data_IF_645835004738
#
_entry.id   IF_645835004738
#
_cell.length_a   1.000
_cell.length_b   1.000
_cell.length_c   1.000
_cell.angle_alpha   90.00
_cell.angle_beta   90.00
_cell.angle_gamma   90.00
#
_symmetry.space_group_name_H-M   'P 1'
#
loop_
_entity.id
_entity.type
_entity.pdbx_description
1 polymer ?
#
# COMPACT_ATOMS: atom_id res chain seq x y z
N UNK A 1 -18.98 25.66 16.61
CA UNK A 1 -18.40 25.97 15.39
C UNK A 1 -17.47 24.60 15.64
N UNK A 2 -17.83 23.89 14.67
CA UNK A 2 -17.13 22.43 13.95
C UNK A 2 -16.89 22.93 12.49
N UNK A 3 -15.95 23.46 12.35
CA UNK A 3 -15.46 24.16 11.28
C UNK A 3 -14.31 23.44 10.73
N UNK A 4 -13.46 22.47 11.29
CA UNK A 4 -12.44 21.49 11.16
C UNK A 4 -12.81 20.13 10.48
N UNK A 5 -13.95 19.30 11.23
CA UNK A 5 -14.75 17.77 10.25
C UNK A 5 -15.12 18.26 9.22
N UNK A 6 -15.61 19.47 8.75
CA UNK A 6 -16.34 19.70 7.21
C UNK A 6 -15.20 20.38 6.52
N UNK A 7 -14.19 20.49 6.86
CA UNK A 7 -12.95 20.75 6.05
C UNK A 7 -12.59 19.72 5.13
N UNK A 8 -12.09 18.28 6.26
CA UNK A 8 -11.69 17.19 6.35
C UNK A 8 -12.46 16.18 5.26
N UNK A 9 -13.81 16.59 5.75
CA UNK A 9 -14.60 15.51 4.51
C UNK A 9 -14.93 16.22 3.06
N UNK A 10 -14.37 17.24 2.71
CA UNK A 10 -14.75 18.09 1.92
C UNK A 10 -13.50 18.23 0.85
N UNK A 11 -12.08 17.45 1.86
CA UNK A 11 -10.75 17.27 0.88
C UNK A 11 -10.97 15.94 0.44
N UNK A 12 -11.79 14.82 1.12
CA UNK A 12 -11.87 13.87 0.74
C UNK A 12 -13.13 13.37 -0.35
N UNK A 13 -14.08 14.75 -0.13
CA UNK A 13 -15.31 14.49 -1.58
C UNK A 13 -14.62 15.53 -2.83
N UNK A 14 -13.66 16.40 -2.85
CA UNK A 14 -13.69 17.11 -3.51
C UNK A 14 -12.65 16.63 -5.16
N UNK A 15 -11.79 15.32 -5.15
CA UNK A 15 -11.71 14.71 -6.41
C UNK A 15 -11.26 13.27 -6.26
N UNK A 16 -11.89 13.00 -7.34
CA UNK A 16 -11.82 11.42 -8.11
C UNK A 16 -10.68 10.83 -7.29
N UNK A 17 -9.30 11.38 -7.50
CA UNK A 17 -8.14 10.88 -6.77
C UNK A 17 -7.83 10.62 -5.42
N UNK A 18 -8.75 12.09 -4.83
CA UNK A 18 -8.74 11.88 -3.02
C UNK A 18 -9.97 10.83 -2.58
N UNK A 19 -10.97 10.27 -3.53
CA UNK A 19 -11.59 9.29 -3.27
C UNK A 19 -11.32 8.05 -3.01
N UNK A 20 -10.56 8.13 -3.93
CA UNK A 20 -9.22 6.45 -4.43
C UNK A 20 -8.98 6.47 -3.18
N UNK A 21 -7.50 7.49 -2.73
CA UNK A 21 -6.80 7.30 -2.11
C UNK A 21 -7.28 7.26 -0.47
N UNK A 22 -9.29 7.89 -0.49
CA UNK A 22 -9.28 7.56 1.04
C UNK A 22 -9.87 6.17 0.78
N UNK A 23 -10.25 5.14 -0.18
CA UNK A 23 -11.05 4.19 -0.01
C UNK A 23 -9.99 3.29 0.17
N UNK A 24 -8.43 3.28 -0.45
CA UNK A 24 -7.09 2.39 0.27
C UNK A 24 -7.14 2.75 1.59
N UNK A 25 -7.19 4.11 2.34
CA UNK A 25 -6.79 4.03 3.50
C UNK A 25 -7.84 3.42 4.16
N UNK A 26 -9.25 2.90 3.81
CA UNK A 26 -10.15 2.18 4.61
C UNK A 26 -9.46 0.60 4.53
N UNK A 27 -8.96 0.30 3.10
CA UNK A 27 -8.39 -0.68 3.30
C UNK A 27 -7.68 -1.54 3.81
N UNK A 28 -6.72 -0.36 4.20
CA UNK A 28 -5.29 -0.41 5.02
C UNK A 28 -5.93 -0.96 6.53
N UNK A 29 -6.67 0.17 6.79
CA UNK A 29 -7.40 -0.23 8.60
C UNK A 29 -8.00 -1.75 8.26
N UNK A 30 -9.17 -2.58 7.10
CA UNK A 30 -9.13 -3.39 7.20
C UNK A 30 -7.81 -4.52 7.32
N UNK A 31 -7.10 -4.43 6.68
CA UNK A 31 -5.87 -5.41 6.72
C UNK A 31 -5.51 -4.78 8.06
N UNK A 32 -5.13 -4.33 9.08
CA UNK A 32 -4.57 -4.06 10.34
C UNK A 32 -5.76 -5.22 11.40
N UNK A 33 -7.16 -5.20 11.23
CA UNK A 33 -7.88 -5.82 11.52
C UNK A 33 -8.03 -7.09 11.16
N UNK A 34 -7.88 -7.38 9.86
CA UNK A 34 -7.66 -8.83 9.75
C UNK A 34 -6.36 -9.70 10.34
N UNK A 35 -4.96 -8.45 10.45
CA UNK A 35 -3.92 -9.21 11.84
C UNK A 35 -4.04 -9.19 12.76
N UNK A 36 -5.44 -8.20 13.48
CA UNK A 36 -5.26 -8.55 14.15
C UNK A 36 -6.22 -10.39 15.35
N UNK A 37 -7.59 -10.01 14.35
CA UNK A 37 -8.09 -11.47 13.52
C UNK A 37 -7.78 -12.70 13.80
N UNK A 38 -6.48 -12.69 13.14
CA UNK A 38 -5.37 -13.60 12.67
C UNK A 38 -4.61 -13.98 14.21
N UNK A 39 -4.03 -12.78 14.88
CA UNK A 39 -3.79 -13.02 16.27
C UNK A 39 -4.65 -13.61 17.69
N UNK A 40 -5.44 -13.20 17.40
CA UNK A 40 -6.71 -13.51 18.34
C UNK A 40 -7.35 -15.20 17.81
N UNK A 41 -7.45 -15.70 17.08
CA UNK A 41 -7.88 -17.01 16.35
C UNK A 41 -6.73 -17.48 16.45
N UNK A 42 -5.42 -17.73 16.55
CA UNK A 42 -3.97 -17.54 16.58
C UNK A 42 -3.91 -18.45 18.28
N UNK A 43 -4.23 -17.37 19.03
CA UNK A 43 -3.97 -17.40 20.30
C UNK A 43 -5.20 -18.23 21.35
N UNK A 44 -6.22 -18.44 20.16
CA UNK A 44 -7.50 -19.38 21.11
C UNK A 44 -6.51 -20.86 20.69
N UNK A 45 -6.34 -21.22 19.63
CA UNK A 45 -5.78 -22.36 18.93
C UNK A 45 -4.52 -22.73 19.88
N UNK A 46 -3.21 -21.79 20.00
CA UNK A 46 -2.24 -22.09 20.93
C UNK A 46 -2.78 -22.39 22.49
N UNK A 47 -3.09 -23.89 22.97
CA UNK A 47 -2.88 -24.39 24.21
C UNK A 47 -1.60 -23.36 25.09
N UNK A 48 -1.94 -22.76 25.78
CA UNK A 48 -1.75 -22.65 27.28
C UNK A 48 -0.98 -23.68 28.04
N UNK A 49 0.75 -24.06 27.56
CA UNK A 49 0.91 -25.40 28.02
C UNK A 49 0.28 -25.70 29.59
N UNK A 50 0.03 -26.81 28.84
CA UNK A 50 -0.83 -27.50 30.97
C UNK A 50 0.01 -27.88 31.88
N UNK A 51 -0.13 -26.88 32.92
CA UNK A 51 0.32 -27.44 34.35
C UNK A 51 -1.16 -27.48 34.80
N UNK A 52 -0.74 -28.61 35.71
CA UNK A 52 -2.29 -28.88 36.81
C UNK A 52 -1.18 -28.18 37.92
N UNK A 53 -1.52 -26.77 38.26
CA UNK A 53 -1.25 -25.98 39.16
C UNK A 53 -2.78 -25.40 39.74
N UNK A 54 -3.22 -26.30 40.79
CA UNK A 54 -4.16 -25.25 41.63
C UNK A 54 -5.26 -24.02 41.10
N UNK A 55 -6.65 -24.72 41.53
CA UNK A 55 -7.58 -24.30 41.19
C UNK A 55 -7.78 -23.17 42.29
N UNK A 56 -7.00 -21.99 42.72
CA UNK A 56 -7.58 -21.17 43.68
C UNK A 56 -7.12 -19.81 43.62
N UNK A 57 -7.28 -19.37 41.72
CA UNK A 57 -6.82 -17.83 41.99
C UNK A 57 -7.79 -17.69 39.86
N UNK A 58 -9.01 -17.68 40.20
CA UNK A 58 -9.57 -16.18 39.68
C UNK A 58 -9.62 -16.14 38.06
N UNK A 59 -9.08 -17.05 37.18
CA UNK A 59 -9.42 -16.79 35.85
C UNK A 59 -9.58 -18.47 35.45
N UNK A 60 -10.69 -18.56 35.44
CA UNK A 60 -11.42 -19.89 35.23
C UNK A 60 -11.33 -19.43 33.20
N UNK A 61 -9.98 -20.18 32.10
CA UNK A 61 -9.32 -20.62 31.22
C UNK A 61 -11.16 -21.16 30.15
N UNK A 62 -11.74 -20.23 29.38
CA UNK A 62 -12.49 -21.07 28.36
C UNK A 62 -12.33 -22.64 28.30
N UNK A 63 -13.66 -23.29 28.17
CA UNK A 63 -13.05 -25.02 28.15
C UNK A 63 -12.53 -25.53 26.57
N UNK A 64 -12.06 -26.29 26.91
CA UNK A 64 -11.49 -26.81 25.45
C UNK A 64 -12.41 -26.30 23.69
N UNK A 65 -14.04 -26.82 24.28
CA UNK A 65 -14.59 -27.06 23.56
C UNK A 65 -15.19 -25.62 23.25
N UNK A 66 -15.37 -25.07 24.35
CA UNK A 66 -15.75 -22.96 23.72
C UNK A 66 -15.10 -22.65 23.26
N UNK A 67 -13.88 -22.77 23.44
CA UNK A 67 -12.39 -22.11 22.46
C UNK A 67 -12.43 -22.63 21.11
N UNK A 68 -12.79 -23.71 20.97
CA UNK A 68 -13.16 -24.22 19.66
C UNK A 68 -14.13 -23.85 18.81
N UNK A 69 -15.01 -23.23 19.60
CA UNK A 69 -16.61 -22.35 18.91
C UNK A 69 -16.09 -21.06 18.67
N UNK A 70 -15.25 -20.30 19.77
CA UNK A 70 -15.07 -19.12 19.36
C UNK A 70 -13.69 -18.84 18.29
N UNK A 71 -13.04 -20.05 18.09
CA UNK A 71 -12.32 -20.25 17.55
C UNK A 71 -13.10 -20.15 15.99
N UNK A 72 -14.04 -21.14 15.42
CA UNK A 72 -14.51 -20.85 13.99
C UNK A 72 -15.51 -19.96 13.99
N UNK A 73 -15.98 -18.97 14.94
CA UNK A 73 -16.31 -17.98 14.47
C UNK A 73 -15.55 -16.78 14.10
N UNK A 74 -14.25 -16.94 14.88
CA UNK A 74 -12.84 -16.07 14.51
C UNK A 74 -12.19 -15.97 12.93
N UNK A 75 -12.21 -17.44 13.18
CA UNK A 75 -11.81 -17.62 11.52
C UNK A 75 -13.11 -17.39 10.76
N UNK A 76 -14.13 -17.52 10.95
CA UNK A 76 -15.12 -17.09 9.93
C UNK A 76 -14.93 -15.57 9.99
N UNK A 77 -14.72 -14.79 10.78
CA UNK A 77 -14.86 -13.18 10.23
C UNK A 77 -13.37 -12.93 9.57
N UNK A 78 -12.52 -13.51 9.80
CA UNK A 78 -11.20 -13.65 9.54
C UNK A 78 -11.62 -14.07 7.53
N UNK A 79 -11.96 -14.77 7.22
CA UNK A 79 -11.99 -14.87 5.91
C UNK A 79 -13.02 -13.81 5.50
N UNK A 80 -14.23 -13.67 5.88
CA UNK A 80 -15.57 -12.58 5.53
C UNK A 80 -14.31 -10.98 5.53
N UNK A 81 -13.36 -10.44 6.31
CA UNK A 81 -12.70 -9.19 6.57
C UNK A 81 -11.64 -9.68 5.23
N UNK A 82 -11.12 -10.83 4.56
CA UNK A 82 -10.22 -11.02 3.82
C UNK A 82 -10.85 -10.69 2.44
N UNK A 83 -11.99 -11.52 2.19
CA UNK A 83 -13.03 -11.10 1.30
C UNK A 83 -13.07 -9.67 0.69
N UNK A 84 -13.08 -9.15 1.63
CA UNK A 84 -13.57 -7.32 1.62
C UNK A 84 -12.16 -6.70 1.35
N UNK A 85 -10.98 -7.50 1.98
CA UNK A 85 -9.97 -6.28 1.41
C UNK A 85 -9.78 -6.99 0.39
N UNK A 86 -9.86 -7.86 -0.43
CA UNK A 86 -9.35 -8.68 -1.48
C UNK A 86 -10.43 -7.83 -2.83
N UNK A 87 -11.37 -7.81 -2.23
CA UNK A 87 -12.43 -6.74 -3.24
C UNK A 87 -12.33 -5.36 -3.58
N UNK A 88 -11.41 -4.94 -1.99
CA UNK A 88 -11.29 -3.59 -1.86
C UNK A 88 -10.11 -3.18 -3.19
N UNK A 89 -9.15 -3.90 -3.13
CA UNK A 89 -7.32 -4.37 -3.72
C UNK A 89 -7.88 -3.94 -4.97
N UNK A 90 -8.92 -4.96 -5.50
CA UNK A 90 -9.14 -5.25 -6.86
C UNK A 90 -10.03 -4.04 -7.18
N UNK A 91 -10.74 -3.19 -6.43
CA UNK A 91 -11.62 -2.50 -7.70
C UNK A 91 -10.39 -1.33 -7.73
N UNK A 92 -9.77 -1.64 -6.18
CA UNK A 92 -8.26 -0.36 -6.50
C UNK A 92 -7.37 0.09 -7.48
N UNK A 93 -7.10 -1.16 -8.21
CA UNK A 93 -6.43 -1.62 -9.25
C UNK A 93 -7.11 -1.62 -10.59
N UNK A 94 -8.76 -1.54 -10.77
CA UNK A 94 -9.74 -1.55 -11.91
C UNK A 94 -9.47 0.20 -11.86
N UNK A 95 -9.43 0.55 -10.69
CA UNK A 95 -9.96 2.39 -10.77
C UNK A 95 -8.59 2.92 -11.23
N UNK A 96 -7.67 2.47 -10.82
CA UNK A 96 -6.16 3.14 -11.35
C UNK A 96 -5.87 2.64 -12.77
N UNK A 97 -6.19 1.62 -13.24
CA UNK A 97 -6.10 1.31 -15.04
C UNK A 97 -7.54 2.22 -15.64
N UNK A 98 -8.36 2.61 -14.83
CA UNK A 98 -9.77 3.69 -15.81
C UNK A 98 -9.06 4.65 -15.41
N UNK A 99 -8.35 5.10 -14.21
CA UNK A 99 -7.92 6.85 -13.91
C UNK A 99 -6.79 6.73 -15.23
N UNK A 100 -6.37 5.99 -16.50
CA UNK A 100 -5.22 6.10 -17.17
C UNK A 100 -4.17 6.86 -16.86
N UNK A 101 -4.02 7.37 -15.52
CA UNK A 101 -2.74 7.84 -14.73
C UNK A 101 -1.01 7.42 -16.24
N UNK A 102 -1.15 8.17 -17.34
CA UNK A 102 0.33 7.93 -18.38
C UNK A 102 1.15 7.60 -17.11
N UNK A 103 1.95 6.35 -17.55
CA UNK A 103 3.30 6.66 -16.72
C UNK A 103 3.76 7.82 -17.30
N UNK A 104 3.48 8.34 -18.07
CA UNK A 104 4.48 9.13 -18.35
C UNK A 104 4.05 11.03 -17.88
N UNK A 105 3.00 10.62 -17.34
CA UNK A 105 2.46 12.04 -16.29
C UNK A 105 3.34 12.15 -14.96
N UNK A 106 4.08 11.00 -14.62
CA UNK A 106 5.09 11.21 -13.23
C UNK A 106 6.20 11.45 -13.80
N UNK A 107 6.36 10.93 -15.53
CA UNK A 107 8.16 11.28 -15.64
C UNK A 107 8.07 12.95 -15.37
N UNK A 108 9.83 13.12 -15.04
CA UNK A 108 9.89 14.94 -15.20
C UNK A 108 9.53 15.19 -16.71
N UNK A 109 9.09 16.68 -16.86
CA UNK A 109 8.85 17.02 -18.23
C UNK A 109 9.76 16.84 -19.17
N UNK A 110 11.28 16.53 -18.73
CA UNK A 110 12.47 16.04 -19.93
C UNK A 110 12.19 14.75 -20.21
N UNK A 111 11.34 13.93 -19.66
CA UNK A 111 12.06 12.47 -20.00
C UNK A 111 10.22 12.47 -20.87
N UNK A 112 9.20 13.16 -21.04
CA UNK A 112 7.88 13.10 -21.36
C UNK A 112 8.34 13.66 -22.89
N UNK A 113 9.51 14.51 -22.93
CA UNK A 113 9.81 15.10 -24.27
C UNK A 113 10.56 13.88 -25.06
N UNK A 114 11.69 12.89 -24.37
CA UNK A 114 12.07 12.17 -25.08
C UNK A 114 11.37 11.21 -25.51
N UNK A 115 10.08 10.60 -24.50
CA UNK A 115 9.72 9.79 -24.99
C UNK A 115 8.26 9.64 -26.11
N UNK A 116 8.12 10.96 -26.39
CA UNK A 116 7.40 11.69 -27.30
C UNK A 116 8.67 11.75 -28.59
N UNK A 117 9.84 11.33 -29.09
CA UNK A 117 10.59 12.43 -29.69
C UNK A 117 10.49 10.55 -30.88
N UNK A 118 10.41 11.32 -32.50
CA UNK A 118 10.39 10.09 -33.42
C UNK A 118 11.91 10.17 -33.16
N UNK A 119 12.53 8.59 -33.18
CA UNK A 119 13.81 8.09 -33.62
C UNK A 119 14.69 7.46 -32.19
N UNK A 120 14.04 7.31 -31.48
CA UNK A 120 14.66 6.54 -29.97
C UNK A 120 15.04 4.77 -30.81
N UNK A 121 15.97 4.38 -31.45
CA UNK A 121 16.12 3.69 -31.73
C UNK A 121 16.19 2.30 -30.46
N UNK A 122 15.17 1.54 -30.79
CA UNK A 122 15.02 -0.02 -29.99
C UNK A 122 15.49 -0.81 -30.61
N UNK A 123 16.52 -1.22 -31.34
CA UNK A 123 16.57 -2.02 -31.98
C UNK A 123 18.34 -3.15 -31.05
N UNK A 124 18.61 -2.04 -29.75
CA UNK A 124 19.55 -2.43 -28.74
C UNK A 124 19.51 -3.45 -27.59
N UNK A 125 18.06 -3.17 -27.41
CA UNK A 125 17.36 -3.87 -26.23
C UNK A 125 16.80 -5.05 -25.74
N UNK A 126 16.58 -5.66 -24.68
CA UNK A 126 16.80 -6.99 -24.78
C UNK A 126 14.99 -6.86 -24.74
N UNK A 127 14.54 -7.59 -25.40
CA UNK A 127 12.94 -8.29 -25.82
C UNK A 127 12.25 -8.30 -24.25
N UNK A 128 11.60 -7.22 -23.68
CA UNK A 128 10.92 -7.57 -22.63
C UNK A 128 10.12 -6.47 -22.35
N UNK A 129 8.55 -6.68 -21.55
CA UNK A 129 7.61 -5.92 -21.35
C UNK A 129 7.87 -4.76 -20.66
N UNK A 130 9.37 -4.94 -19.95
CA UNK A 130 9.70 -3.69 -18.90
C UNK A 130 10.77 -2.88 -19.56
N UNK A 131 10.74 -3.10 -21.04
CA UNK A 131 11.71 -1.84 -21.47
C UNK A 131 11.15 -0.55 -21.51
N UNK A 132 9.94 -0.09 -21.08
CA UNK A 132 9.68 1.31 -21.21
C UNK A 132 9.97 1.65 -19.46
N UNK A 133 9.93 0.94 -19.13
CA UNK A 133 10.25 1.21 -17.24
C UNK A 133 11.68 1.45 -17.20
N UNK A 134 12.36 0.57 -17.78
CA UNK A 134 14.06 0.23 -17.45
C UNK A 134 14.38 1.88 -18.18
N UNK A 135 13.66 2.32 -19.73
CA UNK A 135 14.42 3.36 -19.79
C UNK A 135 14.00 4.92 -19.18
N UNK A 136 12.56 4.55 -18.39
CA UNK A 136 12.75 6.21 -17.74
C UNK A 136 13.62 5.83 -16.09
N UNK A 137 13.78 4.26 -15.87
CA UNK A 137 14.76 4.11 -14.89
C UNK A 137 16.31 5.26 -15.33
N UNK A 138 16.40 4.63 -16.06
CA UNK A 138 17.86 4.68 -16.94
C UNK A 138 17.73 6.62 -16.84
N UNK A 139 16.65 7.32 -17.53
CA UNK A 139 17.16 8.38 -17.78
C UNK A 139 17.29 9.14 -16.29
N UNK A 140 16.15 8.48 -15.69
CA UNK A 140 16.02 9.51 -13.91
C UNK A 140 17.03 8.99 -13.70
N UNK A 141 18.20 8.16 -13.63
CA UNK A 141 18.84 8.19 -12.79
C UNK A 141 20.15 9.21 -13.66
N UNK A 142 20.16 9.12 -14.97
CA UNK A 142 21.01 10.12 -15.76
C UNK A 142 20.69 11.55 -15.27
N UNK A 143 19.74 12.30 -15.10
CA UNK A 143 19.12 13.38 -14.67
C UNK A 143 19.27 14.15 -12.83
N UNK A 144 19.41 12.64 -12.25
CA UNK A 144 19.32 13.08 -11.12
C UNK A 144 20.95 13.41 -10.67
N UNK A 145 22.04 12.25 -11.47
CA UNK A 145 23.32 12.47 -11.71
C UNK A 145 23.88 14.03 -12.36
N UNK A 146 23.35 14.36 -13.18
CA UNK A 146 23.53 15.99 -13.38
C UNK A 146 22.83 17.08 -12.72
N UNK A 147 21.61 17.01 -11.92
CA UNK A 147 21.38 17.34 -11.14
C UNK A 147 22.20 17.80 -9.99
N UNK A 148 22.73 16.07 -9.31
CA UNK A 148 23.94 16.37 -8.40
C UNK A 148 24.78 17.01 -8.13
N UNK A 149 25.35 17.17 -9.66
CA UNK A 149 26.88 17.64 -10.05
C UNK A 149 26.37 19.06 -10.22
N UNK A 150 25.42 19.85 -11.04
CA UNK A 150 24.98 20.98 -11.15
C UNK A 150 25.27 21.42 -9.40
N UNK A 151 24.43 21.28 -8.56
CA UNK A 151 24.10 21.13 -6.77
C UNK A 151 25.54 21.41 -6.41
N UNK A 152 26.64 20.69 -6.89
CA UNK A 152 28.11 20.56 -6.88
C UNK A 152 28.63 21.53 -6.56
N UNK A 153 28.56 22.14 -8.50
CA UNK A 153 29.25 23.59 -9.04
C UNK A 153 28.92 24.59 -8.50
N UNK A 154 27.20 24.23 -8.03
CA UNK A 154 26.90 25.86 -7.45
C UNK A 154 27.57 25.96 -6.30
N UNK A 155 27.89 24.97 -4.98
CA UNK A 155 28.32 24.74 -3.86
C UNK A 155 29.80 25.31 -3.66
N UNK A 156 30.60 24.85 -4.80
CA UNK A 156 32.03 25.20 -5.19
C UNK A 156 32.46 26.55 -5.47
N UNK A 157 31.23 26.87 -6.46
CA UNK A 157 31.43 28.80 -6.88
C UNK A 157 30.87 29.62 -6.29
N UNK A 158 29.92 29.05 -5.12
CA UNK A 158 29.44 29.62 -3.71
C UNK A 158 30.65 30.04 -2.71
N UNK A 159 31.47 28.88 -3.03
CA UNK A 159 32.89 29.04 -1.75
C UNK A 159 33.87 29.25 -2.15
N UNK A 160 34.14 29.59 -3.52
CA UNK A 160 35.15 30.63 -4.23
C UNK A 160 34.60 31.88 -3.96
#
# INVERSE_FOLDING_TARGET
MNTSGQRQSSIWSSSSSAKQIHALGEVEKDIARLLHIAATSLSLLTVPEADPVDNSNGEQLPDGEERAEMFVQEATKYYETLESVQKGLRKAIVNLREARISSAAIAPSSVQAALLAPGVNTEDLPEGENLHYALQESLVESEAWTALVQTVETLQARTS
#
